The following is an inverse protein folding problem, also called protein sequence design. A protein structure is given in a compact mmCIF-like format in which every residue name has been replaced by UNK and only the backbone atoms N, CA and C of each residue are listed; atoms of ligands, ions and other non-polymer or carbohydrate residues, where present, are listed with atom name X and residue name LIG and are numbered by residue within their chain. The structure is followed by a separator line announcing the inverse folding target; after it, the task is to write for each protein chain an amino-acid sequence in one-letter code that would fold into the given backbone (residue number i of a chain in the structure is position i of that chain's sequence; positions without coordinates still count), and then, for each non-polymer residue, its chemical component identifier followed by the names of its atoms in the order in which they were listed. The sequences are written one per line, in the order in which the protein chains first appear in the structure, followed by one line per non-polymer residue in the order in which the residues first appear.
data_IF_101434642320
#
_entry.id   IF_101434642320
#
_cell.length_a   1.000
_cell.length_b   1.000
_cell.length_c   1.000
_cell.angle_alpha   90.00
_cell.angle_beta   90.00
_cell.angle_gamma   90.00
#
_symmetry.space_group_name_H-M   'P 1'
#
loop_
_entity.id
_entity.type
_entity.pdbx_description
1 polymer ?
#
# COMPACT_ATOMS: atom_id res chain seq x y z
N UNK A 1 14.40 5.74 -9.56
CA UNK A 1 15.50 4.81 -8.70
C UNK A 1 15.26 3.86 -7.99
N UNK A 2 15.74 2.53 -8.31
CA UNK A 2 14.66 1.34 -7.51
C UNK A 2 15.17 0.95 -5.94
N UNK A 3 14.31 0.90 -5.09
CA UNK A 3 14.76 1.08 -3.83
C UNK A 3 14.09 0.58 -2.65
N UNK A 4 14.98 -0.22 -1.61
CA UNK A 4 14.69 -0.99 -0.63
C UNK A 4 13.49 -0.64 0.19
N UNK A 5 12.43 -1.12 0.28
CA UNK A 5 11.05 -1.10 1.38
C UNK A 5 11.47 -1.01 2.64
N UNK A 6 12.25 -1.33 3.31
CA UNK A 6 12.80 -1.78 4.52
C UNK A 6 13.78 -0.43 5.19
N UNK A 7 14.19 -0.37 4.06
CA UNK A 7 15.16 0.86 4.14
C UNK A 7 14.12 2.07 4.45
N UNK A 8 13.24 2.31 3.75
CA UNK A 8 12.11 3.56 3.42
C UNK A 8 11.42 3.65 4.75
N UNK A 9 10.52 2.33 4.50
CA UNK A 9 9.25 2.06 5.82
C UNK A 9 9.97 2.57 7.35
N UNK A 10 11.54 1.85 7.50
CA UNK A 10 11.77 1.94 8.83
C UNK A 10 12.45 3.61 9.11
N UNK A 11 13.00 4.36 8.08
CA UNK A 11 12.84 5.83 7.85
C UNK A 11 11.59 6.18 8.25
N UNK A 12 10.76 6.07 7.52
CA UNK A 12 9.49 6.43 8.23
C UNK A 12 8.79 6.24 9.31
N UNK A 13 9.11 4.94 10.02
CA UNK A 13 8.59 4.47 11.73
C UNK A 13 9.32 5.72 11.84
N UNK A 14 10.87 5.90 12.09
CA UNK A 14 11.70 6.63 12.74
C UNK A 14 11.40 8.04 12.94
N UNK A 15 10.94 8.62 11.64
CA UNK A 15 10.66 10.01 11.13
C UNK A 15 9.37 10.22 11.49
N UNK A 16 8.47 9.47 11.84
CA UNK A 16 6.88 9.83 12.14
C UNK A 16 6.41 10.59 11.06
N UNK A 17 6.72 9.78 9.76
CA UNK A 17 6.01 10.14 8.16
C UNK A 17 5.77 8.90 7.97
N UNK A 18 4.49 9.13 6.48
CA UNK A 18 4.99 7.71 6.47
C UNK A 18 4.92 7.49 4.78
N UNK A 19 5.04 6.64 3.82
CA UNK A 19 5.41 6.40 2.45
C UNK A 19 3.86 6.00 1.94
N UNK A 20 3.42 6.64 0.82
CA UNK A 20 2.34 6.10 0.20
C UNK A 20 2.61 5.07 -0.41
N UNK A 21 1.57 4.06 -0.98
CA UNK A 21 1.53 2.68 -1.65
C UNK A 21 0.46 3.62 -2.32
N UNK A 22 0.86 3.70 -4.05
CA UNK A 22 -0.26 3.76 -4.58
C UNK A 22 -0.28 2.57 -5.58
N UNK A 23 -1.59 1.91 -5.63
CA UNK A 23 -2.13 0.84 -6.82
C UNK A 23 -2.63 1.52 -7.81
N UNK A 24 -1.76 1.02 -8.82
CA UNK A 24 -1.71 1.59 -10.30
C UNK A 24 -1.74 0.11 -11.30
N UNK A 25 -2.72 0.57 -12.39
CA UNK A 25 -2.90 -0.96 -13.14
C UNK A 25 -3.18 -0.25 -14.78
N UNK A 26 -2.70 1.04 -15.12
CA UNK A 26 -2.95 1.74 -16.29
C UNK A 26 -1.50 2.67 -16.27
N UNK A 27 -1.13 3.69 -17.73
CA UNK A 27 -0.20 4.33 -18.00
C UNK A 27 -0.33 5.49 -17.36
N UNK A 28 -2.04 6.17 -17.15
CA UNK A 28 -2.41 7.45 -16.70
C UNK A 28 -1.92 7.50 -15.22
N UNK A 29 -1.95 6.05 -14.88
CA UNK A 29 -2.06 6.32 -12.87
C UNK A 29 -0.66 6.01 -12.83
N UNK A 30 0.01 5.36 -13.12
CA UNK A 30 1.88 5.21 -13.01
C UNK A 30 2.31 6.38 -13.53
N UNK A 31 1.95 7.04 -14.64
CA UNK A 31 2.94 8.14 -14.76
C UNK A 31 2.11 9.18 -13.98
N UNK A 32 1.41 9.55 -13.49
CA UNK A 32 0.24 10.72 -12.46
C UNK A 32 1.32 10.47 -11.20
N UNK A 33 1.30 9.28 -10.58
CA UNK A 33 1.98 9.58 -8.95
C UNK A 33 3.47 9.49 -9.40
N UNK A 34 3.72 8.93 -10.02
CA UNK A 34 5.63 9.04 -10.39
C UNK A 34 5.65 10.50 -10.83
N UNK A 35 5.09 11.15 -11.75
CA UNK A 35 5.18 12.87 -11.35
C UNK A 35 5.26 13.27 -10.36
N UNK A 36 4.19 13.37 -9.34
CA UNK A 36 3.90 13.61 -8.08
C UNK A 36 4.79 13.59 -6.84
N UNK A 37 5.32 12.16 -6.69
CA UNK A 37 7.30 12.03 -6.50
C UNK A 37 8.18 12.53 -7.23
N UNK A 38 8.30 12.88 -8.62
CA UNK A 38 9.38 13.64 -8.58
C UNK A 38 9.02 15.22 -8.31
N UNK A 39 7.99 15.90 -8.89
CA UNK A 39 7.74 17.15 -8.04
C UNK A 39 7.72 17.58 -6.44
N UNK A 40 7.58 16.36 -5.88
CA UNK A 40 7.77 16.27 -4.17
C UNK A 40 9.20 16.35 -3.33
N UNK A 41 9.60 15.70 -4.71
CA UNK A 41 10.98 14.86 -3.95
C UNK A 41 10.43 13.52 -3.20
N UNK A 42 9.75 12.98 -2.78
CA UNK A 42 9.09 11.96 -2.33
C UNK A 42 9.29 10.60 -2.84
N UNK A 43 10.10 9.82 -1.95
CA UNK A 43 10.09 8.12 -1.91
C UNK A 43 8.00 7.53 -2.08
N UNK A 44 8.01 6.87 -3.52
CA UNK A 44 6.76 6.63 -3.28
C UNK A 44 7.04 4.61 -3.57
N UNK A 45 6.30 4.17 -3.22
CA UNK A 45 5.54 2.82 -3.73
C UNK A 45 4.44 2.61 -4.55
N UNK A 46 5.10 2.04 -5.73
CA UNK A 46 3.90 1.67 -6.58
C UNK A 46 3.42 0.18 -7.07
N UNK A 47 2.47 0.17 -7.06
CA UNK A 47 1.75 -1.74 -6.35
C UNK A 47 1.34 -1.70 -7.52
N UNK A 48 0.93 -3.21 -7.74
CA UNK A 48 -0.21 -4.00 -8.47
C UNK A 48 -0.56 -5.14 -6.97
N UNK A 49 -1.99 -5.42 -7.75
CA UNK A 49 -2.40 -6.83 -6.71
C UNK A 49 -3.71 -7.53 -7.37
N UNK A 50 -3.79 -8.34 -6.96
CA UNK A 50 -4.52 -9.50 -7.84
C UNK A 50 -5.97 -9.29 -8.36
N UNK A 51 -6.73 -8.00 -7.65
CA UNK A 51 -7.64 -7.47 -7.96
C UNK A 51 -7.98 -6.16 -8.97
N UNK A 52 -6.71 -6.24 -9.54
CA UNK A 52 -6.25 -5.40 -11.08
C UNK A 52 -6.16 -6.38 -12.25
N UNK A 53 -5.48 -7.52 -11.70
CA UNK A 53 -5.57 -8.36 -13.27
C UNK A 53 -6.95 -8.32 -13.99
N UNK A 54 -7.70 -7.96 -13.70
CA UNK A 54 -9.07 -7.89 -14.73
C UNK A 54 -8.97 -6.63 -15.73
N UNK A 55 -8.07 -5.85 -15.17
CA UNK A 55 -7.70 -4.69 -15.78
C UNK A 55 -6.77 -4.75 -16.78
N UNK A 56 -5.67 -4.88 -16.84
CA UNK A 56 -4.42 -4.86 -17.55
C UNK A 56 -3.30 -6.79 -17.17
N UNK A 57 -2.86 -7.16 -18.03
CA UNK A 57 -1.66 -8.06 -17.71
C UNK A 57 -0.67 -7.56 -16.98
N UNK A 58 -0.23 -7.89 -15.85
CA UNK A 58 0.57 -7.38 -14.82
C UNK A 58 1.98 -8.21 -15.55
N UNK A 59 2.17 -9.24 -16.31
CA UNK A 59 3.40 -9.24 -16.53
C UNK A 59 4.31 -9.03 -17.99
N UNK A 60 2.77 -8.11 -18.58
CA UNK A 60 2.86 -7.07 -19.95
C UNK A 60 3.38 -5.62 -18.77
N UNK A 61 2.28 -5.46 -17.85
CA UNK A 61 2.66 -3.92 -17.07
C UNK A 61 3.48 -3.77 -16.09
N UNK A 62 4.35 -4.57 -15.71
CA UNK A 62 5.48 -4.92 -14.35
C UNK A 62 6.42 -4.53 -15.30
N UNK A 63 6.96 -4.40 -16.50
CA UNK A 63 7.86 -3.90 -17.35
C UNK A 63 7.79 -2.70 -17.64
N UNK A 64 6.55 -1.65 -17.47
CA UNK A 64 6.55 -0.57 -17.78
C UNK A 64 7.11 0.06 -16.18
N UNK A 65 5.97 -0.59 -15.12
CA UNK A 65 6.70 -0.13 -13.82
C UNK A 65 7.96 0.06 -13.56
N UNK A 66 8.96 -1.00 -13.98
CA UNK A 66 10.22 -1.10 -13.96
C UNK A 66 10.91 -0.54 -14.85
N UNK A 67 10.94 0.03 -15.71
CA UNK A 67 11.37 0.84 -16.57
C UNK A 67 11.56 2.46 -15.74
N UNK A 68 10.15 2.68 -15.38
CA UNK A 68 9.78 4.01 -14.82
C UNK A 68 10.16 4.15 -13.76
N UNK A 69 10.44 3.02 -12.54
CA UNK A 69 11.25 2.81 -11.69
C UNK A 69 12.51 2.83 -11.71
N UNK A 70 13.13 2.46 -12.04
CA UNK A 70 14.84 2.85 -12.42
C UNK A 70 14.87 4.39 -12.90
N UNK A 71 14.06 4.57 -13.85
CA UNK A 71 14.50 5.80 -14.58
C UNK A 71 14.24 7.16 -14.07
N UNK A 72 13.08 6.82 -12.62
CA UNK A 72 12.98 8.13 -11.74
C UNK A 72 14.17 8.66 -10.89
N UNK A 73 14.41 9.95 -10.73
CA UNK A 73 15.09 10.72 -10.01
C UNK A 73 14.64 10.71 -8.39
N UNK A 74 14.07 10.08 -8.38
CA UNK A 74 13.53 9.54 -6.55
C UNK A 74 13.27 8.24 -6.35
N UNK A 75 13.27 7.86 -4.83
CA UNK A 75 13.06 6.18 -4.56
C UNK A 75 11.80 6.03 -4.89
N UNK A 76 11.74 4.51 -5.75
CA UNK A 76 10.67 3.85 -6.23
C UNK A 76 10.53 2.64 -5.62
N UNK A 77 9.71 2.05 -5.10
CA UNK A 77 9.47 0.77 -4.50
C UNK A 77 8.87 0.25 -5.74
N UNK A 78 9.12 -1.51 -5.74
CA UNK A 78 7.98 -2.15 -6.71
C UNK A 78 7.26 -3.35 -5.99
N UNK A 79 5.83 -3.20 -5.35
CA UNK A 79 5.06 -3.63 -4.78
C UNK A 79 3.79 -4.46 -4.71
N UNK A 80 3.93 -6.10 -4.70
CA UNK A 80 2.93 -6.84 -5.21
C UNK A 80 2.36 -6.52 -3.48
N UNK A 81 0.70 -6.36 -4.02
CA UNK A 81 -0.38 -6.16 -3.01
C UNK A 81 -1.50 -7.15 -2.93
N UNK A 82 -1.20 -7.58 -1.59
CA UNK A 82 -2.68 -8.68 -1.46
C UNK A 82 -2.11 -10.35 -2.04
N UNK A 83 -1.32 -10.90 -1.79
CA UNK A 83 -0.94 -11.97 -2.57
C UNK A 83 -1.34 -13.34 -1.82
N UNK A 84 -2.19 -13.62 -2.21
CA UNK A 84 -3.41 -14.83 -1.81
C UNK A 84 -2.42 -16.38 -1.69
N UNK A 85 -1.55 -16.46 -2.58
CA UNK A 85 -0.45 -18.03 -2.29
C UNK A 85 0.75 -17.71 -3.02
N UNK A 86 1.56 -18.53 -2.61
CA UNK A 86 3.10 -18.35 -3.36
C UNK A 86 3.10 -18.43 -4.67
N UNK A 87 2.27 -18.68 -5.24
CA UNK A 87 1.96 -19.12 -7.22
C UNK A 87 2.38 -17.32 -7.18
N UNK A 88 1.60 -16.87 -6.99
CA UNK A 88 1.31 -15.37 -7.33
C UNK A 88 2.54 -14.54 -6.80
N UNK A 89 2.57 -14.98 -5.48
CA UNK A 89 4.29 -13.96 -5.33
C UNK A 89 5.15 -14.13 -5.88
N UNK A 90 5.45 -15.58 -6.32
CA UNK A 90 6.73 -16.00 -7.23
C UNK A 90 6.46 -15.13 -8.19
N UNK A 91 5.57 -15.18 -9.25
CA UNK A 91 5.04 -14.53 -10.71
C UNK A 91 5.15 -13.54 -10.29
N UNK A 92 4.81 -12.82 -9.32
CA UNK A 92 5.20 -11.23 -8.96
C UNK A 92 6.90 -11.02 -9.03
N UNK A 93 7.72 -11.72 -8.12
CA UNK A 93 9.37 -11.49 -8.54
C UNK A 93 9.54 -12.06 -9.06
N UNK A 94 8.83 -12.92 -10.19
CA UNK A 94 9.73 -12.90 -11.36
C UNK A 94 9.83 -11.85 -12.59
N UNK A 95 8.59 -10.97 -12.37
CA UNK A 95 8.36 -10.19 -12.69
C UNK A 95 8.24 -8.52 -12.64
N UNK A 96 9.57 -8.12 -12.17
CA UNK A 96 10.50 -6.95 -11.56
C UNK A 96 10.07 -6.80 -10.15
N UNK A 97 9.07 -7.11 -9.68
CA UNK A 97 8.33 -6.54 -8.21
C UNK A 97 9.47 -7.35 -7.29
N UNK A 98 10.18 -5.72 -6.48
CA UNK A 98 11.44 -6.16 -5.47
C UNK A 98 10.80 -5.75 -3.85
N UNK A 99 9.34 -6.41 -3.64
CA UNK A 99 8.69 -6.37 -2.50
C UNK A 99 7.37 -7.07 -2.49
N UNK A 100 6.60 -7.89 -2.01
CA UNK A 100 5.86 -8.55 -1.89
C UNK A 100 4.82 -8.72 -0.38
N UNK A 101 3.37 -8.82 -0.78
CA UNK A 101 2.56 -8.84 0.37
C UNK A 101 2.20 -10.32 0.77
N UNK A 102 2.28 -10.94 1.69
CA UNK A 102 1.52 -12.23 1.66
C UNK A 102 0.44 -11.80 2.79
N UNK A 103 -0.88 -11.89 1.94
CA UNK A 103 -2.10 -11.88 2.78
C UNK A 103 -2.47 -13.10 3.22
N UNK A 104 -2.31 -13.70 4.34
CA UNK A 104 -3.30 -14.72 4.82
C UNK A 104 -4.13 -14.84 5.82
N UNK A 105 -4.47 -13.42 6.23
CA UNK A 105 -5.44 -12.85 7.38
C UNK A 105 -6.38 -13.31 7.31
N UNK A 106 -7.38 -14.10 6.33
CA UNK A 106 -8.42 -14.73 6.13
C UNK A 106 -8.84 -16.21 7.01
N UNK A 107 -7.27 -16.58 6.60
CA UNK A 107 -6.97 -18.05 7.73
C UNK A 107 -7.01 -17.96 9.05
N UNK A 108 -7.28 -19.29 10.17
CA UNK A 108 -7.00 -19.13 11.16
C UNK A 108 -5.36 -18.87 11.63
N UNK A 109 -5.03 -18.32 12.53
CA UNK A 109 -3.97 -17.71 13.42
C UNK A 109 -2.66 -18.42 12.72
N UNK A 110 -2.65 -19.71 13.65
CA UNK A 110 -1.65 -21.15 13.15
C UNK A 110 -1.41 -21.25 11.84
N UNK A 111 -2.31 -20.89 10.54
CA UNK A 111 -2.01 -21.01 9.70
C UNK A 111 -1.19 -19.90 8.76
N UNK A 112 -2.25 -18.78 9.35
CA UNK A 112 -1.65 -17.40 8.75
C UNK A 112 -0.10 -17.43 9.07
N UNK A 113 0.22 -17.32 10.30
CA UNK A 113 1.75 -17.81 11.05
C UNK A 113 2.51 -18.77 10.02
N UNK A 114 2.21 -20.03 9.81
CA UNK A 114 2.95 -20.86 8.78
C UNK A 114 2.41 -20.59 7.54
N UNK A 115 1.97 -19.99 6.64
CA UNK A 115 2.04 -19.47 5.45
C UNK A 115 2.89 -18.14 5.18
N UNK A 116 3.02 -17.24 6.34
CA UNK A 116 3.51 -16.02 5.70
C UNK A 116 5.33 -16.94 6.73
N UNK A 117 5.34 -17.33 6.98
CA UNK A 117 6.79 -17.72 7.08
C UNK A 117 7.28 -18.72 5.87
N UNK A 118 5.99 -19.18 5.80
CA UNK A 118 6.74 -19.82 4.39
C UNK A 118 7.32 -18.87 3.52
N UNK A 119 6.55 -17.94 3.52
CA UNK A 119 6.90 -17.07 1.86
C UNK A 119 8.07 -15.72 2.70
N UNK A 120 8.40 -15.89 3.82
CA UNK A 120 9.43 -15.16 4.28
C UNK A 120 10.70 -15.92 4.18
N UNK A 121 10.70 -17.27 4.52
CA UNK A 121 12.13 -18.07 4.69
C UNK A 121 12.28 -18.17 2.83
N UNK A 122 11.17 -18.16 1.72
CA UNK A 122 11.45 -18.61 0.39
C UNK A 122 11.79 -17.17 0.22
N UNK A 123 11.55 -15.78 -0.10
CA UNK A 123 11.66 -14.68 -0.47
C UNK A 123 13.00 -13.65 0.08
N UNK A 124 13.10 -14.29 1.65
CA UNK A 124 14.33 -13.54 2.69
C UNK A 124 15.22 -14.52 1.21
N UNK A 125 15.65 -15.27 1.16
CA UNK A 125 16.68 -16.11 0.56
C UNK A 125 16.94 -15.01 -1.01
N UNK A 126 16.00 -14.16 -1.16
CA UNK A 126 16.26 -13.29 -2.74
C UNK A 126 16.47 -12.16 -2.27
N UNK A 127 16.54 -11.78 -1.05
CA UNK A 127 16.58 -10.61 -0.52
C UNK A 127 15.33 -9.98 -0.55
N UNK A 128 14.16 -10.42 -0.78
CA UNK A 128 12.84 -10.06 -0.94
C UNK A 128 11.96 -9.68 0.13
N UNK A 129 11.68 -8.50 0.75
CA UNK A 129 11.19 -8.23 1.69
C UNK A 129 9.58 -8.81 1.78
N UNK A 130 8.90 -9.64 3.02
CA UNK A 130 7.40 -9.32 2.81
C UNK A 130 6.66 -8.56 4.04
N UNK A 131 5.76 -7.92 3.49
CA UNK A 131 4.77 -7.48 4.22
C UNK A 131 3.77 -8.59 4.35
N UNK A 132 3.23 -8.24 6.12
CA UNK A 132 1.96 -9.41 6.46
C UNK A 132 0.68 -8.94 6.98
N UNK A 133 0.16 -9.48 7.23
CA UNK A 133 -1.30 -9.03 7.75
C UNK A 133 -1.90 -9.73 9.10
N UNK A 134 -2.36 -9.28 10.22
CA UNK A 134 -2.81 -9.68 11.08
C UNK A 134 -3.77 -9.29 11.61
N UNK A 135 -5.21 -9.44 12.08
CA UNK A 135 -6.32 -8.94 11.91
C UNK A 135 -6.80 -9.57 10.45
N UNK A 136 -7.93 -9.21 9.43
CA UNK A 136 -8.17 -9.22 8.59
C UNK A 136 -9.31 -7.62 8.44
N UNK A 137 -8.76 -7.15 6.86
CA UNK A 137 -9.33 -5.69 6.73
C UNK A 137 -10.69 -6.01 5.03
N UNK A 138 -10.59 -7.31 5.07
CA UNK A 138 -11.48 -7.50 4.05
C UNK A 138 -11.56 -7.33 2.73
N UNK A 139 -11.66 -7.65 1.50
CA UNK A 139 -11.66 -7.27 0.39
C UNK A 139 -12.34 -5.88 0.05
N UNK A 140 -11.91 -5.42 -1.43
CA UNK A 140 -12.72 -4.25 -1.88
C UNK A 140 -13.95 -5.11 -2.34
N UNK A 141 -15.02 -4.45 -1.62
CA UNK A 141 -16.40 -4.33 -1.77
C UNK A 141 -17.09 -3.53 -0.87
N UNK A 142 -18.44 -3.37 -1.05
CA UNK A 142 -19.45 -2.39 -0.59
C UNK A 142 -19.51 -2.45 1.74
N UNK A 143 -19.01 -1.26 1.69
CA UNK A 143 -18.77 -1.33 3.56
C UNK A 143 -19.42 -2.70 4.21
N UNK A 144 -20.52 -2.56 4.57
CA UNK A 144 -21.35 -3.62 5.53
C UNK A 144 -20.55 -4.77 4.78
N UNK A 145 -20.43 -5.43 3.76
CA UNK A 145 -19.94 -6.32 3.75
C UNK A 145 -18.65 -7.02 3.96
N UNK A 146 -17.92 -5.42 3.56
CA UNK A 146 -16.64 -5.80 4.60
C UNK A 146 -16.22 -5.64 5.94
N UNK A 147 -17.33 -4.84 6.48
CA UNK A 147 -17.24 -5.26 8.07
C UNK A 147 -17.94 -6.40 8.86
N UNK A 148 -18.65 -7.17 7.87
CA UNK A 148 -18.90 -8.67 8.05
C UNK A 148 -17.82 -9.73 8.00
N UNK A 149 -17.00 -9.74 7.81
CA UNK A 149 -15.70 -10.66 7.21
C UNK A 149 -14.47 -10.15 8.40
N UNK A 150 -14.72 -8.34 8.84
CA UNK A 150 -13.57 -7.95 9.45
C UNK A 150 -13.10 -8.46 11.16
N UNK A 151 -12.04 -8.87 11.01
CA UNK A 151 -11.41 -9.22 12.57
C UNK A 151 -10.46 -7.74 12.78
N UNK A 152 -10.24 -7.41 13.50
CA UNK A 152 -9.08 -6.05 14.43
C UNK A 152 -7.99 -7.12 14.67
N UNK A 153 -7.01 -6.32 14.75
CA UNK A 153 -5.93 -7.26 14.99
C UNK A 153 -5.96 -7.40 16.40
N UNK A 154 -5.41 -8.25 17.17
CA UNK A 154 -5.15 -8.57 18.36
C UNK A 154 -3.93 -8.37 18.85
N UNK A 155 -3.44 -7.05 19.58
CA UNK A 155 -2.38 -6.71 20.06
C UNK A 155 -1.45 -7.41 20.76
N UNK A 156 -2.32 -8.81 21.59
CA UNK A 156 -1.48 -9.57 22.32
C UNK A 156 -0.74 -10.27 21.63
N UNK A 157 -1.05 -10.85 20.63
CA UNK A 157 -0.42 -11.45 19.47
C UNK A 157 0.72 -10.95 18.18
N UNK A 158 0.15 -9.64 18.46
CA UNK A 158 1.38 -9.30 17.29
C UNK A 158 2.64 -9.49 17.32
N UNK A 159 3.31 -9.10 18.45
CA UNK A 159 4.80 -9.69 18.43
C UNK A 159 5.13 -10.70 18.76
N UNK A 160 4.37 -12.07 19.19
CA UNK A 160 4.83 -13.06 18.74
C UNK A 160 4.14 -13.47 17.28
N UNK A 161 3.60 -13.10 16.46
CA UNK A 161 3.45 -13.08 15.01
C UNK A 161 4.34 -12.46 14.25
N UNK A 162 5.13 -11.74 14.41
CA UNK A 162 6.55 -10.70 13.98
C UNK A 162 7.58 -11.77 14.12
N UNK A 163 8.00 -12.40 15.44
CA UNK A 163 8.78 -13.00 16.19
C UNK A 163 8.86 -14.36 14.77
N UNK A 164 7.65 -15.12 15.39
CA UNK A 164 7.59 -16.47 14.49
C UNK A 164 7.51 -16.40 12.40
N UNK A 165 6.80 -15.48 12.19
CA UNK A 165 7.07 -14.87 10.91
C UNK A 165 8.21 -14.45 10.25
N UNK A 166 9.02 -13.69 11.16
CA UNK A 166 9.82 -12.83 10.26
C UNK A 166 9.99 -11.91 9.89
N UNK A 167 8.27 -11.55 9.24
CA UNK A 167 7.80 -10.61 8.51
C UNK A 167 8.65 -8.85 8.70
N UNK A 168 8.94 -8.72 7.31
CA UNK A 168 9.45 -6.80 7.42
C UNK A 168 8.47 -5.78 8.06
N UNK A 169 7.17 -5.91 7.62
CA UNK A 169 6.18 -4.89 8.04
C UNK A 169 5.17 -5.83 8.13
N UNK A 170 4.39 -5.38 9.26
CA UNK A 170 2.84 -5.35 9.44
C UNK A 170 1.52 -4.67 9.50
N UNK A 171 0.80 -4.99 8.20
CA UNK A 171 -0.64 -4.49 8.00
C UNK A 171 -1.39 -4.69 9.34
N UNK A 172 -2.08 -3.54 9.62
CA UNK A 172 -3.09 -3.81 11.13
C UNK A 172 -4.40 -3.32 10.80
N UNK A 173 -5.39 -4.15 11.45
CA UNK A 173 -6.87 -4.29 10.90
C UNK A 173 -7.26 -3.09 12.34
N UNK A 174 -7.60 -2.42 12.14
CA UNK A 174 -7.86 -0.93 13.24
C UNK A 174 -9.80 -0.50 13.10
N UNK A 175 -10.19 -0.87 12.14
CA UNK A 175 -11.13 -0.06 11.79
C UNK A 175 -11.93 0.56 10.61
N UNK A 176 -10.42 0.44 9.54
CA UNK A 176 -10.29 0.69 8.40
C UNK A 176 -10.36 -0.21 7.16
N UNK A 177 -11.38 0.36 6.22
CA UNK A 177 -11.88 -1.00 5.21
C UNK A 177 -11.37 -0.51 3.94
N UNK A 178 -11.05 -1.56 2.79
CA UNK A 178 -11.32 -1.16 1.57
C UNK A 178 -12.45 -0.47 0.84
N UNK A 179 -11.93 0.44 -0.12
CA UNK A 179 -13.41 0.84 -0.69
C UNK A 179 -13.77 1.78 -0.47
N UNK A 180 -14.62 2.56 -0.21
CA UNK A 180 -15.70 4.21 -0.10
C UNK A 180 -16.25 3.76 1.38
N UNK A 181 -16.18 4.37 2.24
CA UNK A 181 -16.88 4.16 3.60
C UNK A 181 -18.24 4.77 3.48
N UNK A 182 -19.11 4.33 3.73
CA UNK A 182 -20.63 4.50 4.27
C UNK A 182 -20.50 5.50 5.20
N UNK A 183 -20.15 5.52 6.15
CA UNK A 183 -19.61 6.44 7.29
C UNK A 183 -18.90 7.00 7.49
N UNK A 184 -18.16 7.34 8.62
CA UNK A 184 -17.26 7.98 9.14
C UNK A 184 -16.07 7.12 10.14
N UNK A 185 -15.47 6.54 9.33
CA UNK A 185 -14.70 4.90 10.60
C UNK A 185 -13.83 5.57 11.54
N UNK A 186 -14.05 4.56 12.75
CA UNK A 186 -13.62 5.04 14.22
C UNK A 186 -12.91 4.34 14.01
N UNK A 187 -11.26 4.58 14.22
CA UNK A 187 -10.09 3.96 14.26
C UNK A 187 -9.85 3.64 15.64
N UNK A 188 -10.01 2.37 16.24
CA UNK A 188 -9.00 1.78 17.27
C UNK A 188 -7.69 2.09 17.29
N UNK A 189 -7.39 3.15 17.65
CA UNK A 189 -6.07 3.93 17.67
C UNK A 189 -5.34 3.35 19.42
N UNK A 190 -6.31 2.66 20.00
CA UNK A 190 -5.84 2.27 21.43
C UNK A 190 -5.15 0.99 21.06
N UNK A 191 -5.55 -0.10 19.98
CA UNK A 191 -5.33 -1.27 19.06
C UNK A 191 -4.18 -0.85 18.75
N UNK A 192 -3.52 0.69 17.78
CA UNK A 192 -2.53 0.50 17.48
C UNK A 192 -1.57 1.05 17.84
N UNK A 193 -1.27 2.07 18.94
CA UNK A 193 -0.63 2.02 19.87
C UNK A 193 -0.13 0.78 20.79
N UNK A 194 -0.88 0.29 21.33
CA UNK A 194 -0.04 -1.16 21.72
C UNK A 194 0.46 -2.37 20.80
N UNK A 195 0.06 -2.27 19.25
CA UNK A 195 0.37 -3.33 18.77
C UNK A 195 2.18 -2.29 18.52
N UNK A 196 2.12 -0.93 18.44
CA UNK A 196 3.46 -0.23 17.90
C UNK A 196 4.19 -0.77 19.18
N UNK A 197 3.67 -0.57 20.14
CA UNK A 197 4.79 -1.00 21.39
C UNK A 197 5.20 -2.29 21.64
N UNK A 198 5.04 -3.16 21.07
CA UNK A 198 5.25 -4.55 20.98
C UNK A 198 5.94 -5.38 19.89
N UNK A 199 5.67 -4.20 18.39
CA UNK A 199 6.50 -4.50 17.56
C UNK A 199 7.64 -4.11 17.03
N UNK A 200 8.74 -4.59 16.45
CA UNK A 200 9.97 -3.81 16.01
C UNK A 200 10.10 -3.51 14.50
N UNK A 201 8.88 -4.11 13.89
CA UNK A 201 8.51 -3.88 12.17
C UNK A 201 7.87 -2.40 12.02
N UNK A 202 7.91 -1.69 10.75
CA UNK A 202 7.09 -0.99 10.53
C UNK A 202 5.63 -1.65 10.31
N UNK A 203 4.98 -0.41 10.86
CA UNK A 203 3.38 -0.97 10.54
C UNK A 203 2.96 -0.37 9.23
N UNK A 204 1.80 -0.93 8.43
CA UNK A 204 0.81 -0.96 7.67
C UNK A 204 -0.32 -0.21 7.48
N UNK A 205 -0.89 0.60 7.21
CA UNK A 205 -2.89 1.13 6.96
C UNK A 205 -2.84 1.08 5.86
N UNK A 206 -4.56 -0.16 5.60
CA UNK A 206 -4.40 -0.46 4.43
C UNK A 206 -5.63 0.25 4.34
N UNK A 207 -6.65 0.73 2.97
CA UNK A 207 -8.01 0.87 2.95
C UNK A 207 -8.27 2.53 3.66
N UNK A 208 -6.84 3.40 3.46
CA UNK A 208 -6.66 4.75 4.09
C UNK A 208 -7.89 5.81 2.98
N UNK A 209 -8.28 5.32 2.00
CA UNK A 209 -8.96 6.22 0.82
C UNK A 209 -10.18 6.54 1.89
N UNK A 210 -10.43 8.11 2.19
CA UNK A 210 -12.03 8.31 3.02
C UNK A 210 -11.65 8.88 4.31
N UNK A 211 -10.28 8.30 5.07
CA UNK A 211 -10.23 8.16 6.35
C UNK A 211 -9.91 9.62 6.59
N UNK A 212 -10.18 10.74 7.50
CA UNK A 212 -9.80 11.67 7.63
C UNK A 212 -8.43 12.42 7.98
N UNK A 213 -8.10 13.44 7.09
CA UNK A 213 -5.94 13.85 7.55
C UNK A 213 -5.78 13.69 9.28
N UNK A 214 -6.87 14.21 10.09
CA UNK A 214 -6.41 14.09 11.37
C UNK A 214 -6.22 12.56 12.39
N UNK A 215 -6.92 11.70 12.03
CA UNK A 215 -6.94 10.62 12.22
C UNK A 215 -5.60 9.57 11.06
N UNK A 216 -5.63 10.02 9.89
CA UNK A 216 -4.22 9.87 9.20
C UNK A 216 -3.01 10.31 9.84
N UNK A 217 -2.98 11.72 10.28
CA UNK A 217 -1.65 11.94 11.38
C UNK A 217 -1.54 11.59 12.44
N UNK A 218 -2.95 11.07 12.96
CA UNK A 218 -2.54 10.52 14.43
C UNK A 218 -2.06 9.07 14.38
N UNK A 219 -2.42 8.08 13.49
CA UNK A 219 -1.95 6.61 12.93
C UNK A 219 -0.54 6.91 13.03
N UNK A 220 -0.45 7.96 11.76
CA UNK A 220 1.33 7.80 11.48
C UNK A 220 1.81 8.30 12.70
N UNK A 221 1.70 9.00 13.60
CA UNK A 221 1.89 9.85 15.00
C UNK A 221 2.38 8.19 15.83
N UNK A 222 1.38 7.21 16.08
CA UNK A 222 1.59 6.16 16.55
C UNK A 222 2.23 4.78 15.60
N UNK A 223 3.17 5.11 14.62
CA UNK A 223 3.64 4.34 14.14
C UNK A 223 3.58 4.00 12.73
N UNK A 224 2.58 4.27 12.53
CA UNK A 224 2.02 3.76 10.85
C UNK A 224 3.55 4.69 9.99
N UNK A 225 4.17 3.76 9.17
CA UNK A 225 4.89 4.13 8.32
C UNK A 225 4.58 3.59 6.58
N UNK A 226 3.51 3.46 6.63
CA UNK A 226 3.22 2.96 5.25
C UNK A 226 1.71 3.00 5.22
N UNK A 227 0.99 3.64 4.07
CA UNK A 227 -0.74 3.90 3.95
C UNK A 227 -0.73 3.64 2.48
N UNK A 228 -1.59 2.92 2.23
CA UNK A 228 -2.16 2.19 0.59
C UNK A 228 -3.13 3.14 0.47
N UNK A 229 -3.20 3.79 -0.67
CA UNK A 229 -4.15 4.80 -1.65
C UNK A 229 -4.54 3.92 -2.90
N UNK A 230 -5.87 3.79 -3.03
CA UNK A 230 -6.58 3.10 -4.54
C UNK A 230 -7.91 4.17 -4.55
N UNK A 231 -8.64 3.71 -3.81
CA UNK A 231 -10.09 4.20 -4.06
C UNK A 231 -10.13 6.11 -4.43
N UNK A 232 -9.43 6.79 -3.71
CA UNK A 232 -9.21 8.22 -4.00
C UNK A 232 -8.62 8.74 -5.61
N UNK A 233 -7.37 7.81 -5.96
CA UNK A 233 -7.24 7.81 -7.25
C UNK A 233 -8.16 7.75 -8.34
N UNK A 234 -8.80 6.52 -8.36
CA UNK A 234 -10.25 6.18 -9.51
C UNK A 234 -10.87 7.40 -8.94
N UNK A 235 -11.51 8.17 -8.15
CA UNK A 235 -12.60 8.85 -7.69
C UNK A 235 -11.97 10.29 -8.34
N UNK A 236 -10.33 10.18 -8.43
CA UNK A 236 -9.92 11.91 -9.49
C UNK A 236 -9.71 11.14 -10.47
N UNK A 237 -9.62 10.05 -10.96
CA UNK A 237 -9.87 10.12 -12.44
C UNK A 237 -11.25 9.86 -12.85
N UNK A 238 -11.76 9.32 -12.32
CA UNK A 238 -13.48 9.52 -12.57
C UNK A 238 -13.80 10.66 -12.63
N UNK A 239 -13.69 11.90 -11.52
CA UNK A 239 -14.00 13.32 -11.77
C UNK A 239 -13.29 14.03 -12.67
N UNK A 240 -12.14 13.54 -13.30
CA UNK A 240 -11.72 14.41 -14.68
C UNK A 240 -12.43 13.56 -16.09
N UNK A 241 -12.56 12.31 -15.50
CA UNK A 241 -13.13 11.65 -17.30
C UNK A 241 -15.02 12.61 -17.08
N UNK A 242 -15.49 12.08 -16.11
CA UNK A 242 -16.85 13.23 -16.11
C UNK A 242 -16.65 14.75 -16.57
N UNK A 243 -15.36 15.18 -16.39
CA UNK A 243 -15.57 16.93 -16.52
C UNK A 243 -14.65 17.75 -17.62
N UNK A 244 -13.95 15.99 -18.21
CA UNK A 244 -13.50 16.28 -19.99
C UNK A 244 -14.46 15.58 -20.81
N UNK A 245 -15.70 14.60 -20.03
CA UNK A 245 -16.37 13.88 -21.13
C UNK A 245 -16.59 13.99 -22.82
N UNK A 246 -16.87 15.32 -22.91
CA UNK A 246 -17.16 16.06 -23.99
C UNK A 246 -15.96 16.25 -25.13
N UNK A 247 -14.29 15.99 -24.74
CA UNK A 247 -13.68 16.65 -25.13
C UNK A 247 -12.87 14.78 -26.46
N UNK A 248 -11.98 15.04 -26.97
CA UNK A 248 -11.27 14.07 -27.50
C UNK A 248 -10.40 13.21 -26.29
N UNK A 249 -10.40 11.63 -26.63
CA UNK A 249 -10.42 10.50 -25.73
C UNK A 249 -8.81 11.38 -25.05
N UNK A 250 -7.57 11.57 -26.08
CA UNK A 250 -5.91 11.61 -25.69
C UNK A 250 -6.75 12.98 -24.92
N UNK A 251 -7.34 13.86 -24.56
CA UNK A 251 -7.43 14.86 -24.33
C UNK A 251 -7.43 14.25 -22.66
N UNK A 252 -8.68 13.82 -22.74
CA UNK A 252 -9.33 13.29 -21.12
C UNK A 252 -8.27 12.52 -20.37
N UNK A 253 -7.48 11.72 -21.08
CA UNK A 253 -6.69 10.71 -20.82
C UNK A 253 -5.38 11.73 -20.07
N UNK A 254 -5.26 13.09 -20.74
CA UNK A 254 -4.35 13.72 -20.17
C UNK A 254 -4.92 14.09 -18.72
N UNK A 255 -5.60 14.88 -18.55
CA UNK A 255 -6.67 15.12 -17.80
C UNK A 255 -7.04 14.40 -16.54
N UNK A 256 -7.31 13.48 -16.98
CA UNK A 256 -7.31 11.59 -15.92
C UNK A 256 -5.82 11.84 -15.42
N UNK A 257 -4.16 11.90 -15.78
CA UNK A 257 -3.39 11.56 -15.27
C UNK A 257 -2.66 12.84 -14.75
N UNK A 258 -3.35 14.04 -15.05
CA UNK A 258 -3.19 15.20 -13.75
C UNK A 258 -3.99 15.37 -12.87
N UNK A 259 -4.76 15.46 -12.50
CA UNK A 259 -5.87 14.30 -11.46
C UNK A 259 -4.90 13.29 -10.36
N UNK A 260 -5.22 12.37 -11.11
CA UNK A 260 -4.37 11.25 -10.80
C UNK A 260 -3.15 11.78 -9.85
N UNK A 261 -2.22 12.54 -10.66
CA UNK A 261 -0.77 13.70 -9.85
C UNK A 261 -1.36 14.32 -9.00
N UNK A 262 -2.53 15.31 -8.68
CA UNK A 262 -2.54 16.39 -7.91
C UNK A 262 -3.17 15.53 -6.24
N UNK A 263 -3.82 14.43 -6.97
CA UNK A 263 -4.47 13.66 -5.82
C UNK A 263 -3.47 12.80 -4.70
N UNK A 264 -2.09 12.53 -5.94
CA UNK A 264 -1.31 11.59 -5.32
C UNK A 264 0.02 12.83 -4.50
N UNK A 265 -0.02 14.12 -4.97
CA UNK A 265 0.95 14.66 -4.04
C UNK A 265 0.11 15.47 -2.59
N UNK A 266 -1.39 15.86 -3.12
CA UNK A 266 -1.76 15.80 -1.61
C UNK A 266 -1.46 14.25 -0.81
N UNK A 267 -1.53 13.53 -0.95
CA UNK A 267 -1.41 12.27 -0.28
C UNK A 267 0.05 12.20 0.38
N UNK A 268 0.85 12.56 -0.53
CA UNK A 268 2.34 12.78 -0.40
C UNK A 268 2.59 13.55 0.64
N UNK A 269 2.10 14.90 0.47
CA UNK A 269 2.12 15.88 1.88
C UNK A 269 1.31 15.81 3.03
N UNK A 270 0.57 15.18 3.15
CA UNK A 270 -0.80 14.76 4.11
C UNK A 270 0.51 13.70 4.83
N UNK A 271 0.97 12.50 4.76
CA UNK A 271 2.02 11.98 4.93
C UNK A 271 2.96 12.53 5.38
N UNK A 272 3.57 13.67 5.51
CA UNK A 272 4.83 14.22 5.76
C UNK A 272 6.13 13.61 4.86
N UNK A 273 5.63 13.14 3.69
CA UNK A 273 6.72 12.41 2.90
C UNK A 273 7.51 12.86 1.58
N UNK A 274 7.02 14.47 1.55
CA UNK A 274 7.40 15.70 0.71
C UNK A 274 9.10 16.29 1.13
N UNK A 275 9.52 15.99 -0.13
CA UNK A 275 10.98 16.29 0.10
C UNK A 275 12.15 15.61 0.79
N UNK A 276 12.16 14.44 1.17
CA UNK A 276 12.34 12.96 1.87
C UNK A 276 13.72 11.92 0.74
N UNK A 277 13.52 12.66 -0.54
CA UNK A 277 13.85 11.66 -1.64
C UNK A 277 15.37 11.77 -1.80
N UNK A 278 15.90 12.43 -1.15
CA UNK A 278 17.53 12.88 -0.92
C UNK A 278 18.20 12.81 0.56
N UNK A 279 17.09 12.34 1.58
CA UNK A 279 17.47 11.77 2.46
C UNK A 279 18.38 10.08 2.51
#
# INVERSE_FOLDING_TARGET
MLSDIRYWENKARKGHYAIPHFNVWNAEMLMGVIDAAEELRAPIIISFGTGFTGNTSFEDFCYMMDSMAKNATVPVIEHWDHGRNMTILQNAVNHCMNSVMRDASALPYEENVAEIKRCVDYFHAYNIPVEAELGHVGNETVYEEALSDYQYTDPTKAKEFVERTGCDSLAVAIGNVHGVYSSEPELAFDVLEKVASEVDVPLVLHGASGIGDEDIKKAISLGIAKINIHTELCQAAMEATNAHKDEPYLSVQREVRKAVKERAMYKIKLFGDDGRADE
#
